data_IF_675527517558
#
_entry.id   IF_675527517558
#
_cell.length_a   1.000
_cell.length_b   1.000
_cell.length_c   1.000
_cell.angle_alpha   90.00
_cell.angle_beta   90.00
_cell.angle_gamma   90.00
#
_symmetry.space_group_name_H-M   'P 1'
#
loop_
_entity.id
_entity.type
_entity.pdbx_description
1 polymer ?
#
# COMPACT_ATOMS: atom_id res chain seq x y z
N UNK A 1 -60.74 21.46 -43.31
CA UNK A 1 -60.53 21.07 -41.91
C UNK A 1 -59.04 19.94 -41.59
N UNK A 2 -58.60 19.37 -43.12
CA UNK A 2 -57.16 18.50 -43.28
C UNK A 2 -55.93 19.38 -42.81
N UNK A 3 -55.58 20.48 -43.46
CA UNK A 3 -54.50 21.22 -43.07
C UNK A 3 -54.21 21.65 -41.61
N UNK A 4 -55.11 21.83 -40.88
CA UNK A 4 -55.12 22.38 -39.65
C UNK A 4 -54.88 21.48 -38.88
N UNK A 5 -55.57 20.21 -38.99
CA UNK A 5 -55.28 18.83 -38.34
C UNK A 5 -53.71 18.38 -38.41
N UNK A 6 -53.22 18.50 -39.66
CA UNK A 6 -51.89 18.20 -40.23
C UNK A 6 -51.03 19.23 -39.18
N UNK A 7 -50.66 20.43 -39.01
CA UNK A 7 -50.01 21.63 -38.50
C UNK A 7 -50.10 20.92 -36.87
N UNK A 8 -51.17 20.75 -36.48
CA UNK A 8 -51.24 20.42 -35.08
C UNK A 8 -51.04 19.07 -34.96
N UNK A 9 -51.30 18.09 -35.48
CA UNK A 9 -50.58 16.44 -35.50
C UNK A 9 -48.20 16.47 -35.39
N UNK A 10 -48.20 17.54 -36.05
CA UNK A 10 -46.71 17.90 -36.80
C UNK A 10 -46.38 18.70 -35.58
N UNK A 11 -46.97 19.67 -34.93
CA UNK A 11 -46.40 20.39 -33.49
C UNK A 11 -46.40 19.77 -32.42
N UNK A 12 -47.06 18.36 -31.84
CA UNK A 12 -47.20 17.57 -31.16
C UNK A 12 -45.93 16.69 -31.38
N UNK A 13 -45.78 16.00 -32.55
CA UNK A 13 -44.62 15.43 -32.76
C UNK A 13 -43.59 16.03 -32.43
N UNK A 14 -43.25 16.97 -32.77
CA UNK A 14 -42.13 18.10 -32.35
C UNK A 14 -41.93 18.10 -31.07
N UNK A 15 -43.11 18.34 -30.17
CA UNK A 15 -43.19 18.81 -28.73
C UNK A 15 -41.89 17.45 -27.96
N UNK A 16 -43.01 16.30 -28.58
CA UNK A 16 -42.46 14.83 -28.27
C UNK A 16 -40.84 14.70 -28.41
N UNK A 17 -40.60 14.64 -29.74
CA UNK A 17 -39.55 14.56 -30.40
C UNK A 17 -38.20 15.52 -29.07
N UNK A 18 -38.44 16.88 -29.27
CA UNK A 18 -38.16 17.31 -27.90
C UNK A 18 -37.84 17.03 -26.74
N UNK A 19 -38.67 16.49 -25.89
CA UNK A 19 -38.91 16.04 -24.31
C UNK A 19 -38.24 14.54 -24.73
N UNK A 20 -38.12 14.08 -26.05
CA UNK A 20 -37.19 12.57 -25.67
C UNK A 20 -35.90 12.66 -25.67
N UNK A 21 -35.28 13.91 -26.16
CA UNK A 21 -33.54 14.21 -26.85
C UNK A 21 -33.44 14.55 -25.04
N UNK A 22 -34.17 15.76 -24.54
CA UNK A 22 -34.14 16.15 -23.14
C UNK A 22 -34.07 15.24 -22.20
N UNK A 23 -35.00 14.39 -22.22
CA UNK A 23 -34.99 13.34 -21.09
C UNK A 23 -33.47 12.23 -21.47
N UNK A 24 -33.09 11.95 -22.98
CA UNK A 24 -32.18 10.91 -23.27
C UNK A 24 -30.54 11.91 -22.57
N UNK A 25 -30.58 13.13 -22.92
CA UNK A 25 -29.55 13.76 -22.86
C UNK A 25 -29.27 13.83 -20.97
N UNK A 26 -30.01 14.01 -20.57
CA UNK A 26 -30.16 14.24 -18.55
C UNK A 26 -29.60 12.50 -18.21
N UNK A 27 -30.22 11.54 -18.85
CA UNK A 27 -29.53 10.11 -18.30
C UNK A 27 -27.75 10.49 -18.76
N UNK A 28 -27.10 10.94 -19.75
CA UNK A 28 -26.36 10.53 -20.18
C UNK A 28 -25.05 11.71 -19.41
N UNK A 29 -25.67 13.07 -19.14
CA UNK A 29 -25.37 13.92 -18.12
C UNK A 29 -25.03 12.97 -16.66
N UNK A 30 -25.99 12.41 -16.13
CA UNK A 30 -25.83 11.72 -15.11
C UNK A 30 -25.16 10.25 -15.28
N UNK A 31 -25.20 9.64 -16.35
CA UNK A 31 -24.29 8.29 -16.28
C UNK A 31 -22.65 8.74 -16.51
N UNK A 32 -22.28 9.63 -17.15
CA UNK A 32 -20.84 10.40 -16.83
C UNK A 32 -20.86 11.13 -15.49
N UNK A 33 -21.72 11.91 -14.91
CA UNK A 33 -21.32 12.78 -13.56
C UNK A 33 -21.27 11.42 -12.57
N UNK A 34 -22.04 9.58 -12.93
CA UNK A 34 -21.87 8.76 -11.57
C UNK A 34 -20.48 8.38 -12.25
N UNK A 35 -19.91 8.28 -13.54
CA UNK A 35 -18.57 7.73 -13.53
C UNK A 35 -17.68 8.60 -13.05
N UNK A 36 -17.45 9.75 -12.43
CA UNK A 36 -16.62 10.65 -11.77
C UNK A 36 -16.88 10.60 -10.18
N UNK A 37 -18.01 10.40 -9.99
CA UNK A 37 -18.30 9.76 -8.61
C UNK A 37 -18.47 8.45 -7.77
N UNK A 38 -16.71 8.48 -7.63
CA UNK A 38 -16.26 6.76 -7.11
C UNK A 38 -17.59 6.41 -6.23
N UNK A 39 -18.33 5.26 -6.84
CA UNK A 39 -19.02 4.58 -6.08
C UNK A 39 -18.55 4.02 -4.42
N UNK A 40 -19.24 4.53 -3.49
CA UNK A 40 -19.09 4.28 -2.15
C UNK A 40 -19.66 2.65 -1.53
N UNK A 41 -18.97 1.73 -2.75
CA UNK A 41 -19.47 -0.05 -2.14
C UNK A 41 -18.18 -0.55 -2.92
N UNK A 42 -17.42 -1.00 -2.23
CA UNK A 42 -16.62 -2.04 -2.35
C UNK A 42 -16.76 -3.47 -3.48
N UNK A 43 -16.29 -2.53 -4.66
CA UNK A 43 -15.88 -3.24 -5.65
C UNK A 43 -14.49 -3.45 -6.07
N UNK A 44 -13.93 -4.81 -5.89
CA UNK A 44 -12.32 -4.70 -6.52
C UNK A 44 -12.58 -4.70 -8.01
N UNK A 45 -12.45 -3.74 -8.75
CA UNK A 45 -12.29 -3.00 -10.29
C UNK A 45 -11.25 -2.88 -10.20
N UNK A 46 -10.25 -2.96 -10.23
CA UNK A 46 -8.44 -2.91 -10.29
C UNK A 46 -8.73 -2.42 -12.03
N UNK A 47 -8.58 -1.09 -12.07
CA UNK A 47 -8.56 -0.50 -13.79
C UNK A 47 -7.28 -0.01 -13.49
N UNK A 48 -6.59 -0.70 -14.71
CA UNK A 48 -5.23 -0.21 -14.91
C UNK A 48 -4.47 1.23 -15.09
N UNK A 49 -5.04 2.52 -14.66
CA UNK A 49 -5.26 3.69 -14.98
C UNK A 49 -5.92 4.23 -13.74
N UNK A 50 -6.09 3.21 -12.39
CA UNK A 50 -6.20 4.30 -10.88
C UNK A 50 -5.10 3.67 -10.53
N UNK A 51 -4.47 3.19 -10.37
CA UNK A 51 -3.40 2.53 -9.48
C UNK A 51 -2.45 2.46 -8.81
N UNK A 52 -2.12 3.74 -9.09
CA UNK A 52 -1.00 4.36 -8.08
C UNK A 52 -1.26 5.46 -7.21
N UNK A 53 -1.85 6.22 -7.25
CA UNK A 53 -2.80 7.14 -6.26
C UNK A 53 -3.59 6.32 -5.28
N UNK A 54 -4.34 5.28 -5.85
CA UNK A 54 -5.27 4.62 -5.03
C UNK A 54 -4.11 3.44 -4.26
N UNK A 55 -2.94 3.21 -4.49
CA UNK A 55 -2.03 1.96 -3.91
C UNK A 55 -1.45 3.22 -3.01
N UNK A 56 -0.99 4.19 -3.25
CA UNK A 56 -0.20 5.32 -2.29
C UNK A 56 -1.42 5.67 -1.32
N UNK A 57 -2.86 5.84 -1.09
CA UNK A 57 -3.50 5.69 0.17
C UNK A 57 -3.47 4.56 0.68
N UNK A 58 -3.76 3.32 -0.08
CA UNK A 58 -3.94 2.35 0.94
C UNK A 58 -2.35 1.70 1.20
N UNK A 59 -1.56 2.09 1.31
CA UNK A 59 -0.22 2.39 1.75
C UNK A 59 -0.28 3.14 2.81
N UNK A 60 -0.36 4.27 2.58
CA UNK A 60 -0.84 5.55 3.59
C UNK A 60 -1.87 4.43 4.92
N UNK A 61 -2.79 4.50 4.67
CA UNK A 61 -3.78 3.82 5.61
C UNK A 61 -3.39 2.53 6.55
N UNK A 62 -2.39 1.47 5.57
CA UNK A 62 -1.41 0.54 6.29
C UNK A 62 -0.84 1.27 7.29
N UNK A 63 0.16 2.13 6.96
CA UNK A 63 1.40 2.39 7.72
C UNK A 63 0.34 3.35 8.45
N UNK A 64 -0.45 4.09 8.60
CA UNK A 64 -1.24 4.30 9.99
C UNK A 64 -2.00 3.55 10.50
N UNK A 65 -2.35 2.22 10.01
CA UNK A 65 -2.69 1.51 10.77
C UNK A 65 -1.42 0.58 11.92
N UNK A 66 -0.46 0.33 11.28
CA UNK A 66 0.96 -0.08 12.00
C UNK A 66 1.10 1.03 13.03
N UNK A 67 1.37 1.98 12.83
CA UNK A 67 1.62 3.25 13.90
C UNK A 67 0.00 3.24 14.75
N UNK A 68 -0.88 3.21 14.50
CA UNK A 68 -2.34 2.52 15.46
C UNK A 68 -1.86 1.42 16.50
N UNK A 69 -1.64 0.40 15.68
CA UNK A 69 -0.82 -0.78 16.43
C UNK A 69 -0.04 -0.88 17.32
N UNK A 70 1.12 -0.29 16.74
CA UNK A 70 1.95 0.33 17.31
C UNK A 70 1.36 1.56 18.79
N UNK A 71 0.44 2.21 18.91
CA UNK A 71 -0.30 2.97 19.70
C UNK A 71 0.42 3.25 21.08
N UNK A 72 1.34 2.27 21.44
CA UNK A 72 2.26 2.18 22.62
C UNK A 72 3.91 3.09 22.06
N UNK A 73 3.65 3.11 21.28
CA UNK A 73 4.93 4.12 20.65
C UNK A 73 5.33 5.64 21.44
N UNK A 74 3.69 5.98 21.44
CA UNK A 74 3.35 7.27 22.15
C UNK A 74 4.01 7.11 23.79
N UNK A 75 3.76 5.99 23.73
CA UNK A 75 4.17 5.91 25.59
C UNK A 75 5.95 5.63 25.91
N UNK A 76 6.94 6.20 26.25
CA UNK A 76 8.38 6.67 26.48
C UNK A 76 8.24 4.96 27.43
N UNK A 77 7.48 4.07 28.18
CA UNK A 77 8.38 3.32 28.38
C UNK A 77 8.37 1.81 27.79
N UNK A 78 6.76 1.75 26.60
CA UNK A 78 7.28 0.68 25.86
C UNK A 78 7.99 1.21 24.97
N UNK A 79 8.13 2.47 24.16
CA UNK A 79 9.88 2.82 23.42
C UNK A 79 11.37 2.04 24.18
N UNK A 80 11.28 2.30 25.05
CA UNK A 80 12.41 1.71 25.84
C UNK A 80 12.84 0.06 25.72
N UNK A 81 11.09 -0.47 26.21
CA UNK A 81 10.91 -2.12 26.01
C UNK A 81 11.09 -2.59 24.58
N UNK A 82 10.64 -1.74 23.69
CA UNK A 82 11.02 -1.82 22.23
C UNK A 82 12.63 -1.85 21.72
N UNK A 83 13.20 -0.69 22.46
CA UNK A 83 14.54 -0.45 22.26
C UNK A 83 15.31 -1.38 22.66
N UNK A 84 15.13 -2.29 24.08
CA UNK A 84 15.85 -2.83 24.60
C UNK A 84 15.70 -4.47 23.71
N UNK A 85 14.44 -4.77 23.71
CA UNK A 85 14.37 -5.98 22.66
C UNK A 85 15.43 -5.67 21.01
N UNK A 86 15.08 -4.66 20.42
CA UNK A 86 15.79 -4.49 19.84
C UNK A 86 17.42 -4.67 20.06
N UNK A 87 17.81 -4.10 21.01
CA UNK A 87 19.32 -4.07 21.76
C UNK A 87 19.76 -5.38 21.49
N UNK A 88 18.93 -6.77 22.57
CA UNK A 88 19.40 -7.85 23.08
C UNK A 88 19.24 -8.58 21.51
N UNK A 89 18.61 -8.06 20.20
CA UNK A 89 18.66 -8.75 19.25
C UNK A 89 19.68 -8.43 18.54
N UNK A 90 20.77 -7.29 18.48
CA UNK A 90 21.59 -6.86 18.06
C UNK A 90 22.85 -7.69 18.93
N UNK A 91 22.39 -7.92 20.26
CA UNK A 91 23.71 -8.69 21.11
C UNK A 91 23.38 -10.35 20.60
N UNK A 92 22.27 -10.78 20.52
CA UNK A 92 22.06 -11.89 19.40
C UNK A 92 22.86 -12.22 18.12
N UNK A 93 22.68 -11.29 16.90
CA UNK A 93 23.04 -10.94 16.18
C UNK A 93 24.85 -11.88 16.48
N UNK A 94 25.37 -10.59 16.93
CA UNK A 94 27.06 -11.13 17.51
C UNK A 94 27.34 -12.17 17.98
N UNK A 95 26.45 -12.61 18.86
CA UNK A 95 26.89 -14.31 19.27
C UNK A 95 26.87 -15.15 18.45
N UNK A 96 25.80 -15.25 17.08
CA UNK A 96 25.36 -15.62 15.93
C UNK A 96 26.84 -15.29 14.78
N UNK A 97 27.08 -14.37 14.90
CA UNK A 97 28.24 -13.71 14.14
C UNK A 97 29.66 -14.65 14.53
N UNK A 98 29.87 -14.91 15.77
CA UNK A 98 31.05 -15.18 16.68
C UNK A 98 30.45 -16.80 16.45
N UNK A 99 29.42 -17.16 16.49
CA UNK A 99 29.13 -18.91 16.39
C UNK A 99 29.44 -19.30 14.79
N UNK A 100 29.28 -18.76 13.68
CA UNK A 100 29.68 -18.78 12.76
C UNK A 100 31.06 -18.44 12.35
N UNK A 101 31.85 -17.44 13.04
CA UNK A 101 33.13 -17.54 12.77
C UNK A 101 34.34 -19.07 13.43
N UNK A 102 33.29 -19.41 14.93
CA UNK A 102 34.43 -20.49 15.17
C UNK A 102 33.94 -21.70 14.64
N UNK A 103 32.81 -21.73 13.25
CA UNK A 103 32.37 -22.89 13.23
C UNK A 103 33.04 -22.82 11.62
N UNK A 104 33.93 -21.79 11.38
CA UNK A 104 34.65 -22.29 10.26
C UNK A 104 35.74 -22.83 10.17
N UNK A 105 36.48 -23.93 9.57
CA UNK A 105 37.15 -24.81 9.42
C UNK A 105 38.71 -24.11 9.15
N UNK A 106 39.08 -23.22 10.29
CA UNK A 106 40.28 -23.00 9.47
C UNK A 106 41.99 -23.79 9.26
N UNK A 107 41.62 -25.88 9.32
CA UNK A 107 42.26 -25.94 9.38
C UNK A 107 42.79 -26.66 7.91
N UNK A 108 41.32 -26.56 7.03
CA UNK A 108 41.35 -26.49 5.36
C UNK A 108 41.36 -25.93 4.72
N UNK A 109 42.62 -25.50 3.63
CA UNK A 109 42.41 -24.77 2.60
C UNK A 109 41.55 -24.95 2.01
N UNK A 110 40.57 -25.20 2.30
CA UNK A 110 39.94 -25.20 1.29
C UNK A 110 38.49 -23.95 0.81
N UNK A 111 38.63 -23.48 0.72
CA UNK A 111 37.59 -21.91 0.17
C UNK A 111 36.00 -22.70 0.36
N UNK A 112 35.88 -23.23 -0.10
CA UNK A 112 34.68 -23.58 -0.70
C UNK A 112 33.73 -24.57 0.89
N UNK A 113 34.90 -24.75 1.87
CA UNK A 113 34.08 -25.60 2.64
C UNK A 113 33.79 -24.15 4.15
N UNK A 114 34.55 -23.06 3.84
CA UNK A 114 34.39 -22.10 4.89
C UNK A 114 33.32 -20.92 3.78
N UNK A 115 33.72 -20.40 2.59
CA UNK A 115 32.80 -19.78 1.86
C UNK A 115 30.78 -19.21 2.48
N UNK A 116 30.68 -20.71 2.52
CA UNK A 116 29.08 -20.56 2.76
C UNK A 116 28.93 -19.33 4.34
N UNK A 117 29.80 -20.16 5.20
CA UNK A 117 29.47 -19.54 6.55
C UNK A 117 30.49 -17.85 6.86
N UNK A 118 31.32 -17.31 5.36
CA UNK A 118 31.74 -16.06 5.20
C UNK A 118 30.17 -15.37 4.94
N UNK A 119 29.47 -16.13 3.48
CA UNK A 119 28.22 -15.52 3.27
C UNK A 119 27.50 -15.35 4.42
N UNK A 120 26.99 -16.25 5.36
CA UNK A 120 26.16 -16.23 6.64
C UNK A 120 26.65 -15.13 7.21
N UNK A 121 28.03 -14.76 7.33
CA UNK A 121 28.82 -13.71 8.62
C UNK A 121 28.40 -12.34 7.71
N UNK A 122 28.36 -12.61 6.45
CA UNK A 122 27.91 -10.87 5.57
C UNK A 122 26.08 -10.84 5.87
N UNK A 123 25.58 -11.52 5.48
CA UNK A 123 24.18 -11.28 5.98
C UNK A 123 23.74 -11.01 6.99
N UNK A 124 24.12 -11.45 8.18
CA UNK A 124 23.97 -11.22 9.73
C UNK A 124 24.72 -9.36 9.84
N UNK A 125 25.58 -9.35 9.53
CA UNK A 125 26.31 -7.87 9.14
C UNK A 125 25.20 -6.94 8.68
N UNK A 126 24.55 -7.31 7.80
CA UNK A 126 23.42 -6.47 7.13
C UNK A 126 22.56 -6.60 7.80
N UNK A 127 21.76 -7.70 8.63
CA UNK A 127 20.90 -7.78 9.13
C UNK A 127 21.36 -7.13 10.53
N UNK A 128 22.15 -6.94 11.20
CA UNK A 128 22.77 -5.84 12.32
C UNK A 128 22.77 -4.50 11.72
N UNK A 129 23.08 -3.54 10.18
CA UNK A 129 22.54 -2.91 9.80
C UNK A 129 21.09 -2.03 10.41
N UNK A 130 20.83 -3.23 9.34
CA UNK A 130 18.96 -2.85 9.40
C UNK A 130 18.42 -2.70 11.03
N UNK A 131 18.47 -3.60 11.69
CA UNK A 131 18.75 -3.29 13.19
C UNK A 131 18.76 -2.22 13.82
N UNK A 132 19.29 -1.49 13.46
CA UNK A 132 20.26 0.00 14.11
C UNK A 132 19.54 0.90 13.79
N UNK A 133 18.79 0.72 11.79
CA UNK A 133 17.83 1.64 11.16
C UNK A 133 16.45 1.77 12.26
N UNK A 134 16.00 0.35 13.08
CA UNK A 134 14.57 0.13 13.39
C UNK A 134 14.92 0.47 14.69
N UNK A 135 16.12 0.77 15.35
CA UNK A 135 16.38 1.38 16.55
C UNK A 135 16.27 2.40 16.69
N UNK A 136 16.83 3.57 15.59
CA UNK A 136 17.00 4.50 14.99
C UNK A 136 15.08 5.19 14.73
N UNK A 137 14.77 4.14 14.07
CA UNK A 137 13.47 4.81 13.74
C UNK A 137 12.34 4.71 15.04
N UNK A 138 12.91 3.83 15.96
CA UNK A 138 12.18 3.49 17.65
C UNK A 138 12.64 5.08 18.08
N UNK A 139 13.92 5.08 17.94
CA UNK A 139 14.00 6.63 19.16
C UNK A 139 14.00 8.32 18.33
N UNK A 140 13.26 7.62 17.48
CA UNK A 140 12.73 8.95 16.47
C UNK A 140 11.20 9.42 16.43
N UNK A 141 10.45 8.59 17.35
CA UNK A 141 8.89 8.47 17.92
C UNK A 141 8.69 9.20 18.59
#
# INVERSE_FOLDING_TARGET
MSEEFIKMIGIFVIIAFLLYVAAKSMKFHMGLLEGLTNPASSSTTTGIGSSAANYAITLKNQVAQLHNDILLMSNKEYVKEYGNIILSMDDYINALMLKTTLMMNATADDVDANLENIKKLNELNSAKSALNNVLKYVDSV
#
